data_IF_426687996178
#
_entry.id   IF_426687996178
#
_cell.length_a   1.000
_cell.length_b   1.000
_cell.length_c   1.000
_cell.angle_alpha   90.00
_cell.angle_beta   90.00
_cell.angle_gamma   90.00
#
_symmetry.space_group_name_H-M   'P 1'
#
loop_
_entity.id
_entity.type
_entity.pdbx_description
1 polymer ?
#
# COMPACT_ATOMS: atom_id res chain seq x y z
N UNK A 1 9.27 -5.50 4.66
CA UNK A 1 9.69 -4.98 6.24
C UNK A 1 10.40 -3.92 5.81
N UNK A 2 11.45 -3.67 5.24
CA UNK A 2 11.81 -2.42 5.21
C UNK A 2 11.40 -1.28 4.65
N UNK A 3 10.80 -1.53 3.53
CA UNK A 3 9.48 -0.08 2.68
C UNK A 3 10.97 1.10 2.61
N UNK A 4 10.58 2.12 2.72
CA UNK A 4 11.61 3.16 2.11
C UNK A 4 12.53 3.57 3.46
N UNK A 5 12.46 2.49 4.74
CA UNK A 5 13.15 2.84 6.00
C UNK A 5 13.29 4.37 6.61
N UNK A 6 14.46 5.12 6.96
CA UNK A 6 14.57 5.94 7.90
C UNK A 6 14.59 7.23 7.19
N UNK A 7 14.51 7.13 5.46
CA UNK A 7 14.55 8.27 4.73
C UNK A 7 13.86 7.90 3.38
N UNK A 8 12.36 8.21 3.82
CA UNK A 8 11.99 7.96 2.39
C UNK A 8 12.49 9.40 1.17
N UNK A 9 11.84 8.88 0.02
CA UNK A 9 12.14 9.75 -0.95
C UNK A 9 10.86 11.25 -0.82
N UNK A 10 11.83 12.54 -1.48
CA UNK A 10 11.27 13.72 -1.69
C UNK A 10 10.08 13.22 -2.73
N UNK A 11 8.67 13.15 -2.31
CA UNK A 11 7.79 12.96 -3.08
C UNK A 11 7.83 14.33 -4.09
N UNK A 12 8.07 15.48 -4.18
CA UNK A 12 8.55 16.46 -4.62
C UNK A 12 7.04 17.06 -5.32
N UNK A 13 6.25 17.24 -4.49
CA UNK A 13 4.47 17.12 -5.20
C UNK A 13 4.56 18.54 -5.30
N UNK A 14 3.66 18.63 -6.38
CA UNK A 14 3.22 19.76 -7.65
C UNK A 14 2.88 21.16 -6.82
N UNK A 15 3.70 22.17 -7.42
CA UNK A 15 3.32 23.49 -6.81
C UNK A 15 4.45 23.24 -4.59
N UNK A 16 5.40 22.87 -4.43
CA UNK A 16 5.75 22.09 -3.59
C UNK A 16 5.26 22.15 -2.57
N UNK A 17 4.14 21.74 -2.90
CA UNK A 17 2.98 21.21 -1.71
C UNK A 17 3.46 20.18 -0.70
N UNK A 18 3.90 20.41 0.78
CA UNK A 18 4.49 19.55 2.16
C UNK A 18 3.83 18.33 1.87
N UNK A 19 1.99 18.47 1.95
CA UNK A 19 1.06 17.63 2.16
C UNK A 19 0.49 17.20 0.69
N UNK A 20 0.07 16.33 -0.20
CA UNK A 20 -1.07 15.64 -0.39
C UNK A 20 -2.12 15.45 0.39
N UNK A 21 -3.40 15.57 0.28
CA UNK A 21 -4.42 15.21 1.03
C UNK A 21 -5.45 14.82 -0.51
N UNK A 22 -6.02 13.33 -0.04
CA UNK A 22 -6.31 12.70 -1.38
C UNK A 22 -7.93 12.13 -0.55
N UNK A 23 -9.07 12.66 -1.18
CA UNK A 23 -10.45 12.19 -0.30
C UNK A 23 -10.59 11.20 -0.81
N UNK A 24 -11.15 9.86 -0.41
CA UNK A 24 -12.10 8.91 -0.96
C UNK A 24 -13.45 8.58 -0.54
N UNK A 25 -14.02 8.85 -1.78
CA UNK A 25 -15.61 8.18 -1.38
C UNK A 25 -16.63 7.51 -1.84
N UNK A 26 -16.38 6.01 -0.83
CA UNK A 26 -16.72 5.06 -1.00
C UNK A 26 -18.00 4.64 -1.83
N UNK A 27 -19.03 4.32 -3.12
CA UNK A 27 -19.75 4.68 -2.95
C UNK A 27 -19.93 2.62 -3.53
N UNK A 28 -20.75 2.08 -2.24
CA UNK A 28 -21.13 0.82 -2.29
C UNK A 28 -22.32 0.47 -2.07
N UNK A 29 -23.32 1.27 -1.90
CA UNK A 29 -25.00 1.32 -1.59
C UNK A 29 -25.38 0.96 -3.21
N UNK A 30 -25.98 -0.20 -2.85
CA UNK A 30 -26.93 -1.04 -3.95
C UNK A 30 -25.68 -2.39 -4.47
N UNK A 31 -24.80 -2.17 -3.87
CA UNK A 31 -23.40 -3.50 -4.22
C UNK A 31 -23.01 -4.06 -3.10
N UNK A 32 -23.83 -3.92 -1.70
CA UNK A 32 -23.51 -4.82 -0.95
C UNK A 32 -24.38 -6.08 -0.39
N UNK A 33 -24.33 -7.26 0.03
CA UNK A 33 -24.83 -8.18 0.14
C UNK A 33 -26.33 -8.00 0.73
N UNK A 34 -27.06 -9.05 -0.47
CA UNK A 34 -28.23 -9.07 -0.60
C UNK A 34 -28.93 -10.20 -0.90
N UNK A 35 -30.18 -10.88 -0.83
CA UNK A 35 -30.56 -12.30 -1.43
C UNK A 35 -31.12 -11.83 -2.86
N UNK A 36 -31.69 -10.55 -3.05
CA UNK A 36 -31.73 -9.87 -4.50
C UNK A 36 -30.87 -9.77 -5.24
N UNK A 37 -29.39 -9.88 -5.04
CA UNK A 37 -28.51 -9.49 -5.28
C UNK A 37 -27.75 -11.24 -5.79
N UNK A 38 -28.47 -11.87 -5.45
CA UNK A 38 -27.94 -13.52 -5.39
C UNK A 38 -27.39 -13.65 -4.48
N UNK A 39 -26.76 -12.94 -3.28
CA UNK A 39 -26.06 -13.63 -2.61
C UNK A 39 -26.66 -14.45 -1.32
N UNK A 40 -26.14 -15.25 -0.06
CA UNK A 40 -26.39 -16.27 0.47
C UNK A 40 -27.79 -15.73 2.00
N UNK A 41 -26.87 -14.10 2.12
CA UNK A 41 -27.27 -13.38 3.54
C UNK A 41 -27.58 -12.08 3.22
N UNK A 42 -28.66 -11.88 3.78
CA UNK A 42 -28.39 -9.82 4.42
C UNK A 42 -26.96 -9.42 4.62
N UNK A 43 -26.36 -8.08 4.45
CA UNK A 43 -25.70 -7.21 4.70
C UNK A 43 -25.52 -7.38 6.37
N UNK A 44 -24.39 -6.83 6.77
CA UNK A 44 -23.75 -7.20 8.48
C UNK A 44 -23.08 -6.40 8.57
N UNK A 45 -22.18 -5.37 7.77
CA UNK A 45 -20.82 -4.64 7.72
C UNK A 45 -21.43 -2.85 7.46
N UNK A 46 -20.52 -2.41 7.84
CA UNK A 46 -20.25 -0.91 7.97
C UNK A 46 -21.87 -0.28 8.09
N UNK A 47 -22.74 -0.53 9.44
CA UNK A 47 -24.28 0.46 9.32
C UNK A 47 -23.81 0.54 10.45
N UNK A 48 -24.83 1.20 10.90
CA UNK A 48 -25.72 2.07 12.56
C UNK A 48 -25.59 0.79 13.41
N UNK A 49 -26.06 -0.64 12.75
CA UNK A 49 -25.76 -1.74 13.37
C UNK A 49 -25.23 -1.86 13.90
N UNK A 50 -23.98 -1.70 15.02
CA UNK A 50 -22.59 -2.30 15.21
C UNK A 50 -22.98 -3.67 15.85
N UNK A 51 -21.91 -4.65 14.63
CA UNK A 51 -22.40 -6.03 15.20
C UNK A 51 -23.65 -7.17 14.62
N UNK A 52 -24.31 -6.01 13.63
CA UNK A 52 -25.23 -7.36 13.33
C UNK A 52 -24.92 -8.42 12.75
N UNK A 53 -25.24 -9.31 12.70
CA UNK A 53 -25.36 -10.87 11.92
C UNK A 53 -26.10 -10.66 10.52
N UNK A 54 -25.44 -11.35 9.43
CA UNK A 54 -26.03 -12.25 8.28
C UNK A 54 -27.09 -12.58 8.36
N UNK A 55 -28.11 -12.61 7.92
CA UNK A 55 -29.29 -13.36 7.85
C UNK A 55 -29.26 -14.47 6.91
N UNK A 56 -29.14 -15.85 6.79
CA UNK A 56 -28.83 -16.48 5.54
C UNK A 56 -30.49 -16.84 5.02
N UNK A 57 -30.55 -16.44 4.07
CA UNK A 57 -32.04 -16.71 2.74
C UNK A 57 -33.14 -15.42 3.24
N UNK A 58 -32.67 -14.33 4.10
CA UNK A 58 -33.43 -13.41 4.33
C UNK A 58 -32.66 -11.66 4.05
N UNK A 59 -34.02 -11.14 3.79
CA UNK A 59 -33.63 -10.17 3.47
C UNK A 59 -33.57 -8.86 5.15
N UNK A 60 -32.97 -7.67 5.22
CA UNK A 60 -32.54 -7.64 6.51
C UNK A 60 -33.14 -5.80 6.39
N UNK A 61 -34.59 -5.52 6.56
CA UNK A 61 -34.75 -3.83 6.61
C UNK A 61 -34.31 -3.23 6.87
N UNK A 62 -33.45 -3.28 7.92
CA UNK A 62 -33.14 -2.28 8.36
C UNK A 62 -31.77 -1.85 8.04
N UNK A 63 -31.10 -2.71 7.51
CA UNK A 63 -29.90 -2.74 7.00
C UNK A 63 -30.07 -1.81 5.64
N UNK A 64 -30.52 -2.24 4.60
CA UNK A 64 -31.51 -2.08 3.15
C UNK A 64 -31.18 -0.57 3.44
N UNK A 65 -32.06 -0.49 4.32
CA UNK A 65 -32.89 1.03 4.54
C UNK A 65 -31.51 2.27 5.38
N UNK A 66 -30.28 1.26 5.48
CA UNK A 66 -29.61 2.21 6.26
C UNK A 66 -28.50 2.32 5.26
N UNK A 67 -28.32 1.78 4.15
CA UNK A 67 -27.68 1.83 2.98
C UNK A 67 -28.36 2.77 1.73
N UNK A 68 -30.02 2.21 1.85
CA UNK A 68 -30.46 3.23 1.15
C UNK A 68 -30.19 4.89 1.59
N UNK A 69 -30.29 5.13 2.67
CA UNK A 69 -29.81 6.77 2.87
C UNK A 69 -28.30 7.16 2.44
N UNK A 70 -26.91 6.29 2.29
CA UNK A 70 -26.18 6.82 1.70
C UNK A 70 -26.53 7.04 0.01
N UNK A 71 -27.16 6.20 -0.66
CA UNK A 71 -27.44 6.81 -2.08
C UNK A 71 -28.39 7.60 -2.28
N UNK A 72 -29.34 8.05 -1.13
CA UNK A 72 -30.48 8.96 -1.47
C UNK A 72 -29.93 9.93 -0.76
N UNK A 73 -29.78 9.99 0.07
CA UNK A 73 -29.43 11.24 1.34
C UNK A 73 -27.90 12.04 1.64
N UNK A 74 -26.96 11.25 1.74
CA UNK A 74 -25.23 10.54 2.16
C UNK A 74 -24.36 11.43 0.97
N UNK A 75 -24.29 10.19 0.11
CA UNK A 75 -24.11 10.94 -1.21
C UNK A 75 -24.30 12.25 -1.54
N UNK A 76 -25.50 12.96 -1.73
CA UNK A 76 -25.80 14.59 -2.34
C UNK A 76 -25.70 15.45 -1.60
N UNK A 77 -25.60 14.98 0.00
CA UNK A 77 -24.82 16.12 0.93
C UNK A 77 -23.42 16.07 0.76
N UNK A 78 -22.20 14.80 0.66
CA UNK A 78 -21.29 15.01 0.01
C UNK A 78 -20.82 15.42 -1.19
N UNK A 79 -21.66 15.61 -2.27
CA UNK A 79 -21.69 15.89 -3.49
C UNK A 79 -20.94 17.27 -3.56
N UNK A 80 -22.39 17.97 -2.78
CA UNK A 80 -22.65 20.00 -2.67
C UNK A 80 -21.33 19.92 -1.66
N UNK A 81 -21.13 19.63 -0.98
CA UNK A 81 -20.09 19.84 0.35
C UNK A 81 -18.42 19.94 -0.43
N UNK A 82 -17.82 18.56 -1.07
CA UNK A 82 -16.84 18.58 -2.10
C UNK A 82 -17.02 18.69 -3.30
N UNK A 83 -18.01 19.96 -3.79
CA UNK A 83 -17.96 20.05 -5.04
C UNK A 83 -16.49 20.99 -5.67
N UNK A 84 -16.24 21.25 -6.29
CA UNK A 84 -14.79 21.67 -6.71
C UNK A 84 -13.47 21.43 -6.00
N UNK A 85 -14.03 19.88 -5.35
CA UNK A 85 -12.02 19.56 -4.62
C UNK A 85 -12.39 18.28 -5.66
N UNK A 86 -11.12 17.67 -6.09
CA UNK A 86 -10.65 16.37 -6.32
C UNK A 86 -10.92 15.66 -5.46
N UNK A 87 -11.69 14.36 -5.74
CA UNK A 87 -12.24 13.18 -5.20
C UNK A 87 -12.15 11.82 -5.96
N UNK A 88 -11.82 10.92 -5.20
CA UNK A 88 -11.36 9.44 -6.23
C UNK A 88 -12.64 8.77 -5.56
N UNK A 89 -13.67 8.25 -6.15
CA UNK A 89 -14.49 7.20 -5.83
C UNK A 89 -14.43 6.03 -6.18
N UNK A 90 -14.65 5.52 -5.00
CA UNK A 90 -14.35 3.40 -5.16
C UNK A 90 -15.44 3.18 -5.07
N UNK A 91 -16.04 2.57 -6.32
CA UNK A 91 -17.05 2.68 -7.08
C UNK A 91 -17.52 1.24 -7.35
N UNK A 92 -18.01 0.48 -6.63
CA UNK A 92 -18.52 -1.02 -6.72
C UNK A 92 -19.20 -1.24 -7.83
N UNK A 93 -19.04 -1.92 -8.96
CA UNK A 93 -19.42 -2.24 -10.65
C UNK A 93 -20.87 -2.27 -10.26
N UNK A 94 -21.29 -3.07 -9.80
CA UNK A 94 -22.84 -3.09 -9.71
C UNK A 94 -23.54 -2.00 -8.48
N UNK A 95 -23.05 -1.05 -7.87
CA UNK A 95 -23.50 -0.17 -6.69
C UNK A 95 -23.58 0.94 -8.35
N UNK A 96 -22.68 1.34 -8.83
CA UNK A 96 -22.61 1.89 -9.97
C UNK A 96 -23.51 1.59 -10.65
N UNK A 97 -24.02 0.23 -11.53
CA UNK A 97 -25.24 0.24 -12.35
C UNK A 97 -26.39 0.55 -12.13
N UNK A 98 -26.77 0.45 -10.69
CA UNK A 98 -28.06 0.75 -10.34
C UNK A 98 -27.57 2.54 -9.90
N UNK A 99 -26.71 2.87 -9.85
CA UNK A 99 -27.00 4.38 -9.49
C UNK A 99 -26.67 5.49 -10.72
N UNK A 100 -27.60 5.67 -11.69
CA UNK A 100 -27.13 6.42 -13.10
C UNK A 100 -26.58 7.82 -12.93
N UNK A 101 -27.66 8.53 -11.93
CA UNK A 101 -27.96 10.29 -11.74
C UNK A 101 -26.47 10.34 -10.36
N UNK A 102 -26.01 9.38 -10.09
CA UNK A 102 -24.63 9.35 -8.78
C UNK A 102 -23.11 8.97 -10.10
N UNK A 103 -23.40 8.72 -10.63
CA UNK A 103 -22.09 8.46 -12.02
C UNK A 103 -22.41 9.82 -12.24
N UNK A 104 -23.33 9.86 -13.10
CA UNK A 104 -24.01 11.30 -14.03
C UNK A 104 -23.26 12.65 -12.56
N UNK A 105 -23.36 12.59 -11.95
CA UNK A 105 -22.83 13.42 -10.83
C UNK A 105 -21.73 13.31 -10.82
N UNK A 106 -21.02 12.46 -10.11
CA UNK A 106 -19.26 11.71 -10.36
C UNK A 106 -18.75 12.81 -11.25
N UNK A 107 -19.56 12.19 -12.69
CA UNK A 107 -19.03 12.93 -13.63
C UNK A 107 -18.42 14.14 -13.70
N UNK A 108 -20.00 15.04 -13.50
CA UNK A 108 -20.13 16.78 -13.72
C UNK A 108 -18.96 17.21 -12.75
N UNK A 109 -18.87 16.74 -11.61
CA UNK A 109 -18.03 16.80 -10.72
C UNK A 109 -16.18 17.17 -10.77
N UNK A 110 -15.95 16.25 -12.41
CA UNK A 110 -14.58 16.01 -12.58
C UNK A 110 -14.03 14.69 -11.52
N UNK A 111 -14.88 13.93 -10.97
CA UNK A 111 -14.20 12.94 -9.82
C UNK A 111 -13.45 11.81 -10.69
N UNK A 112 -12.75 11.24 -10.55
CA UNK A 112 -12.44 10.02 -10.84
C UNK A 112 -13.05 9.23 -10.06
N UNK A 113 -13.05 7.67 -10.76
CA UNK A 113 -13.97 6.62 -10.65
C UNK A 113 -13.04 5.63 -10.42
N UNK A 114 -12.69 5.43 -9.70
CA UNK A 114 -12.02 3.83 -9.52
C UNK A 114 -12.65 2.86 -9.28
N UNK A 115 -11.93 1.23 -9.23
CA UNK A 115 -12.69 -0.13 -9.41
C UNK A 115 -13.09 -0.39 -7.51
N UNK A 116 -13.83 -0.45 -7.18
CA UNK A 116 -13.83 -0.83 -5.95
C UNK A 116 -14.74 -2.78 -5.97
N UNK A 117 -13.82 -3.05 -7.49
CA UNK A 117 -14.51 -4.19 -7.23
C UNK A 117 -16.10 -4.80 -8.04
N UNK A 118 -16.49 -5.74 -8.65
CA UNK A 118 -18.05 -5.97 -8.95
C UNK A 118 -18.74 -5.52 -7.80
N UNK A 119 -18.58 -6.75 -7.13
CA UNK A 119 -19.52 -6.70 -5.51
C UNK A 119 -18.91 -6.17 -4.11
N UNK A 120 -19.30 -5.99 -3.44
CA UNK A 120 -19.08 -5.50 -2.21
C UNK A 120 -19.10 -6.05 -1.04
N UNK A 121 -18.27 -7.52 -1.22
CA UNK A 121 -18.22 -8.92 -0.49
C UNK A 121 -16.87 -9.05 -0.02
N UNK A 122 -16.90 -10.15 0.32
CA UNK A 122 -15.28 -10.38 1.45
C UNK A 122 -14.84 -11.67 0.32
N UNK A 123 -12.92 -11.00 -0.18
CA UNK A 123 -12.67 -12.34 -1.39
C UNK A 123 -11.49 -13.02 -0.32
N UNK A 124 -11.67 -13.37 0.79
CA UNK A 124 -10.57 -14.01 2.22
C UNK A 124 -9.94 -15.70 1.40
N UNK A 125 -11.08 -16.42 1.23
CA UNK A 125 -11.47 -17.70 0.98
C UNK A 125 -12.01 -17.69 -0.41
N UNK A 126 -11.84 -16.90 -1.39
CA UNK A 126 -12.39 -16.96 -2.74
C UNK A 126 -11.37 -17.69 -3.50
N UNK A 127 -11.70 -18.56 -4.34
CA UNK A 127 -11.06 -19.28 -5.24
C UNK A 127 -10.37 -18.08 -6.41
N UNK A 128 -8.59 -18.20 -6.78
CA UNK A 128 -8.51 -17.46 -7.67
C UNK A 128 -8.71 -17.21 -9.37
N UNK A 129 -9.25 -18.30 -9.59
CA UNK A 129 -10.46 -18.15 -10.50
C UNK A 129 -11.47 -17.14 -10.56
N UNK A 130 -12.00 -17.95 -9.72
CA UNK A 130 -13.25 -16.82 -9.52
C UNK A 130 -13.31 -15.34 -8.96
N UNK A 131 -11.96 -14.66 -8.27
CA UNK A 131 -11.65 -13.49 -8.29
C UNK A 131 -11.00 -13.08 -9.30
N UNK A 132 -10.52 -13.75 -10.36
CA UNK A 132 -10.21 -12.69 -11.88
C UNK A 132 -11.68 -12.70 -12.44
N UNK A 133 -12.62 -13.72 -12.85
CA UNK A 133 -13.64 -13.84 -13.25
C UNK A 133 -14.11 -12.45 -12.81
N UNK A 134 -14.62 -12.16 -11.60
CA UNK A 134 -15.19 -10.93 -10.63
C UNK A 134 -13.99 -9.57 -11.00
N UNK A 135 -13.10 -9.93 -11.30
CA UNK A 135 -12.07 -8.58 -11.54
C UNK A 135 -12.36 -8.00 -12.62
N UNK A 136 -12.29 -9.04 -14.11
CA UNK A 136 -12.48 -9.00 -15.63
C UNK A 136 -14.28 -8.63 -15.31
N UNK A 137 -15.24 -9.19 -14.81
CA UNK A 137 -16.63 -8.51 -15.13
C UNK A 137 -16.28 -6.95 -14.38
N UNK A 138 -15.98 -6.89 -13.18
CA UNK A 138 -15.70 -5.11 -12.52
C UNK A 138 -15.33 -4.25 -13.70
N UNK A 139 -14.39 -4.58 -14.60
CA UNK A 139 -13.68 -3.86 -15.13
C UNK A 139 -14.54 -3.46 -16.22
N UNK A 140 -15.06 -4.53 -17.04
CA UNK A 140 -16.40 -4.66 -18.26
C UNK A 140 -17.28 -3.89 -17.90
N UNK A 141 -18.15 -3.97 -16.87
CA UNK A 141 -19.92 -3.49 -16.14
C UNK A 141 -19.01 -1.86 -15.41
N UNK A 142 -17.55 -1.78 -15.41
CA UNK A 142 -17.32 -0.25 -14.63
C UNK A 142 -17.34 0.58 -16.41
N UNK A 143 -16.60 -0.25 -17.25
CA UNK A 143 -16.28 1.07 -18.55
C UNK A 143 -18.00 0.79 -19.42
N UNK A 144 -18.85 0.02 -19.28
CA UNK A 144 -19.74 0.81 -19.79
C UNK A 144 -21.06 1.52 -18.97
N UNK A 145 -20.69 1.58 -17.94
CA UNK A 145 -21.38 2.01 -17.17
C UNK A 145 -20.61 3.86 -16.94
N UNK A 146 -19.21 3.78 -16.97
CA UNK A 146 -18.59 5.40 -16.61
C UNK A 146 -18.26 5.69 -17.93
N UNK A 147 -17.92 4.69 -18.69
CA UNK A 147 -17.72 5.35 -20.24
C UNK A 147 -16.25 5.43 -20.78
N UNK A 148 -15.11 4.77 -19.49
CA UNK A 148 -14.21 4.57 -19.97
C UNK A 148 -13.52 3.70 -18.80
N UNK A 149 -12.29 2.71 -19.42
CA UNK A 149 -12.31 1.70 -18.16
C UNK A 149 -11.30 2.49 -16.64
N UNK A 150 -11.78 1.75 -15.34
CA UNK A 150 -11.00 2.09 -14.28
C UNK A 150 -9.57 2.00 -14.70
N UNK A 151 -8.92 2.80 -13.58
CA UNK A 151 -7.54 3.32 -13.79
C UNK A 151 -6.52 2.82 -12.33
N UNK A 152 -7.90 2.78 -11.18
CA UNK A 152 -7.45 2.37 -10.06
C UNK A 152 -7.87 1.21 -9.34
N UNK A 153 -7.44 0.64 -8.42
CA UNK A 153 -8.12 -0.86 -8.16
C UNK A 153 -8.15 -0.67 -6.28
N UNK A 154 -8.94 -0.87 -6.00
CA UNK A 154 -9.24 -1.27 -4.90
C UNK A 154 -10.53 -2.51 -4.16
N UNK A 155 -9.91 -3.35 -3.52
CA UNK A 155 -11.24 -4.44 -2.84
C UNK A 155 -11.35 -4.06 -1.30
N UNK A 156 -10.38 -3.47 -0.77
CA UNK A 156 -10.74 -3.77 0.76
C UNK A 156 -10.35 -5.47 1.29
N UNK A 157 -11.78 -5.84 1.46
CA UNK A 157 -11.56 -7.54 1.99
C UNK A 157 -11.22 -8.34 0.79
N UNK A 158 -9.70 -7.57 0.49
CA UNK A 158 -9.25 -8.51 -0.28
C UNK A 158 -8.78 -10.04 0.00
N UNK A 159 -8.36 -10.85 -1.22
CA UNK A 159 -7.76 -12.23 -0.50
C UNK A 159 -6.07 -12.03 -0.68
N UNK A 160 -5.28 -13.14 -0.53
CA UNK A 160 -4.00 -13.26 -1.08
C UNK A 160 -3.70 -12.77 -2.30
N UNK A 161 -4.36 -13.03 -3.23
CA UNK A 161 -4.44 -12.80 -4.36
C UNK A 161 -4.34 -11.79 -5.25
N UNK A 162 -5.46 -10.85 -4.60
CA UNK A 162 -5.51 -10.02 -5.08
C UNK A 162 -5.18 -8.70 -5.80
N UNK A 163 -3.78 -8.42 -4.84
CA UNK A 163 -2.93 -7.19 -5.55
C UNK A 163 -2.04 -8.00 -6.81
N UNK A 164 -1.79 -9.46 -6.65
CA UNK A 164 -1.28 -9.85 -7.73
C UNK A 164 -2.19 -9.86 -8.80
N UNK A 165 -3.26 -10.34 -8.66
CA UNK A 165 -4.39 -10.49 -9.70
C UNK A 165 -4.54 -8.95 -10.75
N UNK A 166 -4.41 -8.14 -9.69
CA UNK A 166 -4.56 -6.52 -10.07
C UNK A 166 -3.42 -6.63 -11.06
N UNK A 167 -2.45 -6.79 -10.57
CA UNK A 167 -1.00 -6.24 -11.38
C UNK A 167 -0.95 -7.00 -12.48
N UNK A 168 -1.33 -8.50 -12.85
CA UNK A 168 -1.20 -9.07 -13.82
C UNK A 168 -2.40 -8.29 -15.06
N UNK A 169 -3.69 -8.26 -14.47
CA UNK A 169 -4.62 -7.80 -15.47
C UNK A 169 -3.87 -6.40 -16.21
N UNK A 170 -3.59 -5.57 -15.80
CA UNK A 170 -2.35 -4.68 -16.04
C UNK A 170 -2.66 -3.34 -17.29
N UNK A 171 -3.62 -2.68 -16.51
CA UNK A 171 -4.69 -1.99 -16.66
C UNK A 171 -4.85 -0.73 -15.92
N UNK A 172 -4.43 -1.02 -14.80
CA UNK A 172 -4.03 -0.34 -13.45
C UNK A 172 -2.85 0.64 -13.31
N UNK A 173 -3.37 1.86 -13.14
CA UNK A 173 -2.23 2.65 -12.92
C UNK A 173 -1.93 2.84 -11.25
N UNK A 174 -2.09 2.28 -10.48
CA UNK A 174 -2.54 1.43 -9.32
C UNK A 174 -3.36 1.25 -8.48
N UNK A 175 -2.44 0.12 -7.56
CA UNK A 175 -3.36 -0.56 -6.90
C UNK A 175 -3.24 0.02 -5.38
N UNK A 176 -4.72 0.19 -4.69
CA UNK A 176 -4.51 0.90 -3.23
C UNK A 176 -5.07 -0.30 -2.14
N UNK A 177 -5.15 -1.78 -2.17
CA UNK A 177 -5.06 -2.88 -1.26
C UNK A 177 -3.75 -2.85 -0.51
N UNK A 178 -3.49 -1.64 0.40
CA UNK A 178 -2.35 -1.69 1.30
C UNK A 178 -2.39 -0.31 1.88
N UNK A 179 -1.66 -0.62 3.49
CA UNK A 179 -1.93 0.49 4.32
C UNK A 179 -0.44 0.26 5.09
N UNK A 180 0.54 -0.02 4.66
CA UNK A 180 1.91 -0.16 5.28
C UNK A 180 2.63 1.38 4.89
N UNK A 181 2.21 2.20 4.21
CA UNK A 181 3.15 3.42 3.93
C UNK A 181 2.23 4.43 3.67
N UNK A 182 3.14 5.86 4.12
CA UNK A 182 2.39 7.27 3.84
C UNK A 182 2.72 7.54 2.67
N UNK A 183 3.14 7.21 1.73
CA UNK A 183 3.95 7.16 0.55
C UNK A 183 3.26 6.33 -0.70
N UNK A 184 3.09 6.50 -2.32
CA UNK A 184 3.37 5.37 -2.68
C UNK A 184 4.55 4.69 -3.43
N UNK A 185 4.28 3.70 -3.66
CA UNK A 185 5.90 2.91 -3.56
C UNK A 185 5.55 1.79 -4.87
N UNK A 186 6.58 1.45 -5.55
CA UNK A 186 6.64 0.25 -6.62
C UNK A 186 7.02 -1.15 -6.05
N UNK A 187 5.81 -2.03 -6.44
CA UNK A 187 5.61 -3.37 -5.97
C UNK A 187 5.85 -4.27 -7.13
N UNK A 188 7.06 -5.30 -7.24
CA UNK A 188 6.90 -6.06 -8.31
C UNK A 188 6.43 -7.70 -8.50
N UNK A 189 5.24 -7.87 -8.98
CA UNK A 189 4.92 -9.08 -9.29
C UNK A 189 4.78 -9.75 -11.31
N UNK A 190 5.87 -10.78 -10.60
CA UNK A 190 6.67 -11.44 -11.85
C UNK A 190 7.45 -10.59 -12.39
N UNK A 191 6.98 -10.33 -13.72
CA UNK A 191 7.26 -9.07 -14.39
C UNK A 191 7.65 -7.73 -14.45
N UNK A 192 6.37 -7.42 -13.76
CA UNK A 192 5.56 -6.35 -13.49
C UNK A 192 5.75 -5.80 -11.76
N UNK A 193 5.74 -4.22 -12.62
CA UNK A 193 5.92 -3.31 -11.24
C UNK A 193 4.97 -2.43 -11.34
N UNK A 194 3.94 -2.80 -10.23
CA UNK A 194 2.94 -2.34 -10.04
C UNK A 194 2.80 -1.20 -8.92
N UNK A 195 2.21 -0.16 -9.22
CA UNK A 195 2.71 1.11 -8.42
C UNK A 195 1.54 0.73 -7.21
N UNK A 196 1.65 1.06 -6.07
CA UNK A 196 0.51 0.80 -4.91
C UNK A 196 0.46 2.19 -3.92
N UNK A 197 -0.25 2.73 -4.00
CA UNK A 197 -0.99 4.13 -3.66
C UNK A 197 -1.45 3.55 -2.06
N UNK A 198 -0.51 3.71 -0.97
CA UNK A 198 -1.37 3.09 0.08
C UNK A 198 -3.03 3.83 1.23
N UNK A 199 -4.02 2.89 1.10
CA UNK A 199 -5.28 3.68 1.32
C UNK A 199 -5.05 3.23 3.29
N UNK A 200 -6.32 3.53 3.95
CA UNK A 200 -6.40 3.72 5.14
C UNK A 200 -7.68 3.43 5.89
N UNK A 201 -7.46 2.72 6.74
CA UNK A 201 -8.50 2.03 7.70
C UNK A 201 -8.54 2.81 9.09
N UNK A 202 -7.98 3.98 9.37
CA UNK A 202 -7.94 4.56 10.80
C UNK A 202 -8.22 6.09 10.36
N UNK A 203 -7.77 6.78 9.37
CA UNK A 203 -8.15 8.25 9.14
C UNK A 203 -9.58 7.99 7.75
N UNK A 204 -10.68 7.50 8.41
CA UNK A 204 -11.29 6.36 7.98
C UNK A 204 -12.98 6.32 8.63
N UNK A 205 -14.02 6.92 7.90
CA UNK A 205 -15.00 7.12 8.56
C UNK A 205 -16.18 5.52 9.10
N UNK A 206 -15.35 4.74 8.77
CA UNK A 206 -15.92 3.29 8.44
C UNK A 206 -15.56 2.66 10.15
N UNK A 207 -14.67 3.38 10.85
CA UNK A 207 -14.57 3.85 11.93
C UNK A 207 -15.66 4.05 12.95
N UNK A 208 -16.77 4.76 12.41
CA UNK A 208 -17.93 5.06 13.17
C UNK A 208 -18.89 3.90 13.49
N UNK A 209 -18.54 2.71 12.17
CA UNK A 209 -19.10 1.57 12.71
C UNK A 209 -18.56 0.19 12.77
N UNK A 210 -17.42 0.15 14.00
CA UNK A 210 -17.31 -0.85 14.40
C UNK A 210 -16.87 -0.90 15.96
N UNK A 211 -16.62 -1.66 16.22
CA UNK A 211 -16.64 -1.75 18.00
C UNK A 211 -15.76 -0.86 18.82
N UNK A 212 -14.47 -1.07 18.35
CA UNK A 212 -13.55 0.03 18.70
C UNK A 212 -13.42 1.35 18.36
N UNK A 213 -14.43 2.05 17.66
CA UNK A 213 -14.89 3.32 16.70
C UNK A 213 -15.07 4.20 17.32
N UNK A 214 -15.25 5.39 16.48
CA UNK A 214 -15.43 6.93 17.36
C UNK A 214 -16.61 6.90 17.61
N UNK A 215 -16.99 7.51 19.29
CA UNK A 215 -17.99 7.38 19.43
C UNK A 215 -18.90 9.20 19.10
N UNK A 216 -17.95 10.01 18.87
CA UNK A 216 -18.17 11.46 18.63
C UNK A 216 -17.63 11.49 17.47
N UNK A 217 -18.67 11.95 16.59
CA UNK A 217 -18.26 12.82 15.30
C UNK A 217 -17.17 13.59 15.28
N UNK A 218 -16.71 14.36 16.39
CA UNK A 218 -15.63 15.20 16.61
C UNK A 218 -14.41 14.60 16.90
N UNK A 219 -14.12 13.44 17.84
CA UNK A 219 -12.88 12.41 17.65
C UNK A 219 -12.56 12.07 16.31
N UNK A 220 -13.58 11.87 15.21
CA UNK A 220 -13.26 12.18 13.85
C UNK A 220 -12.55 13.38 12.96
N UNK A 221 -13.00 13.98 13.68
CA UNK A 221 -12.68 15.60 13.00
C UNK A 221 -11.16 15.80 14.03
N UNK A 222 -11.13 15.95 15.16
CA UNK A 222 -9.77 15.69 15.67
C UNK A 222 -8.94 14.55 15.31
N UNK A 223 -9.00 12.95 15.05
CA UNK A 223 -8.25 12.18 14.31
C UNK A 223 -7.62 13.07 13.17
N UNK A 224 -8.64 13.50 12.20
CA UNK A 224 -8.33 13.57 10.28
C UNK A 224 -6.83 15.49 10.56
N UNK A 225 -7.35 15.81 11.60
CA UNK A 225 -6.70 17.70 12.00
C UNK A 225 -5.36 16.83 12.21
N UNK A 226 -5.49 16.10 13.66
CA UNK A 226 -3.74 15.77 14.01
C UNK A 226 -3.13 14.73 13.15
N UNK A 227 -3.88 14.21 12.22
CA UNK A 227 -3.18 13.51 10.87
C UNK A 227 -2.64 14.29 10.35
N UNK A 228 -3.29 15.13 9.96
CA UNK A 228 -2.75 16.24 8.78
C UNK A 228 -1.51 16.87 9.46
N UNK A 229 -1.81 17.29 10.72
CA UNK A 229 -0.70 18.48 10.83
C UNK A 229 0.66 17.92 11.21
N UNK A 230 0.77 16.19 11.95
CA UNK A 230 1.90 15.52 12.03
C UNK A 230 2.66 15.47 10.22
N UNK A 231 1.61 14.94 9.72
CA UNK A 231 2.08 14.58 7.68
C UNK A 231 2.20 16.24 7.39
N UNK A 232 2.19 17.34 7.76
CA UNK A 232 2.36 18.72 7.30
C UNK A 232 3.46 18.82 7.42
N UNK A 233 3.66 18.66 9.06
CA UNK A 233 4.84 18.93 9.79
C UNK A 233 6.38 18.29 9.00
N UNK A 234 6.65 16.81 8.71
CA UNK A 234 6.90 16.22 8.28
C UNK A 234 7.13 16.59 6.61
N UNK A 235 6.64 16.63 5.87
CA UNK A 235 6.57 17.30 4.43
C UNK A 235 6.68 15.79 3.65
N UNK A 236 6.22 16.13 2.45
CA UNK A 236 6.75 14.72 1.18
C UNK A 236 5.77 13.82 1.65
N UNK A 237 4.84 13.43 2.45
CA UNK A 237 3.63 12.91 2.76
C UNK A 237 2.19 12.72 2.11
N UNK A 238 1.55 11.59 1.47
CA UNK A 238 0.11 11.78 1.85
C UNK A 238 -0.73 11.48 3.07
N UNK A 239 -2.01 11.77 2.77
CA UNK A 239 -2.84 12.00 3.54
C UNK A 239 -4.59 11.12 3.23
N UNK A 240 -4.43 9.98 2.89
CA UNK A 240 -5.57 9.04 2.16
C UNK A 240 -7.12 9.60 3.39
N UNK A 241 -8.19 9.73 2.92
CA UNK A 241 -9.50 10.16 4.14
C UNK A 241 -10.66 9.46 3.16
N UNK A 242 -10.64 8.35 4.07
CA UNK A 242 -12.30 7.07 3.87
C UNK A 242 -13.04 7.93 4.33
N UNK A 243 -13.77 7.80 3.05
CA UNK A 243 -15.63 8.11 3.34
C UNK A 243 -16.66 7.60 2.72
N UNK A 244 -17.85 6.71 3.79
CA UNK A 244 -19.27 6.00 3.11
C UNK A 244 -20.05 6.92 3.26
N UNK A 245 -21.04 6.92 2.11
CA UNK A 245 -22.01 7.61 1.83
C UNK A 245 -22.90 7.41 2.85
N UNK A 246 -23.71 6.30 3.81
CA UNK A 246 -24.35 6.28 4.36
C UNK A 246 -23.64 6.24 5.98
N UNK A 247 -22.29 6.56 5.81
CA UNK A 247 -22.03 6.78 7.54
C UNK A 247 -21.58 8.23 7.66
N UNK A 248 -20.29 9.20 7.03
CA UNK A 248 -20.08 10.41 7.52
C UNK A 248 -21.06 11.15 6.75
N UNK A 249 -22.17 10.81 5.46
CA UNK A 249 -23.12 11.02 4.75
C UNK A 249 -24.38 11.63 5.50
N UNK A 250 -24.15 10.98 7.27
CA UNK A 250 -25.33 11.76 8.31
C UNK A 250 -24.73 13.26 8.82
N UNK A 251 -25.65 14.03 9.10
CA UNK A 251 -25.45 15.30 9.27
C UNK A 251 -24.59 15.65 10.49
N UNK A 252 -24.57 14.73 11.63
CA UNK A 252 -23.75 15.68 12.36
C UNK A 252 -22.17 15.09 12.11
N UNK A 253 -21.89 13.83 11.80
CA UNK A 253 -20.40 13.53 10.46
C UNK A 253 -19.76 14.15 9.71
N UNK A 254 -21.17 14.55 9.15
CA UNK A 254 -20.69 15.09 7.91
C UNK A 254 -20.07 16.70 8.62
N UNK A 255 -20.77 17.54 9.60
CA UNK A 255 -20.40 18.58 10.28
C UNK A 255 -18.62 18.39 10.69
N UNK A 256 -18.41 17.15 11.30
CA UNK A 256 -17.12 17.16 11.65
C UNK A 256 -16.28 16.86 10.69
N UNK A 257 -16.58 16.83 9.49
CA UNK A 257 -15.75 16.18 8.04
C UNK A 257 -15.36 17.65 7.61
N UNK A 258 -16.66 18.48 7.72
CA UNK A 258 -16.46 19.71 6.66
C UNK A 258 -15.62 20.98 7.90
N UNK A 259 -15.18 20.77 8.72
CA UNK A 259 -14.48 21.20 9.69
C UNK A 259 -13.21 20.90 9.41
N UNK A 260 -12.91 19.53 9.21
CA UNK A 260 -11.31 19.28 9.26
C UNK A 260 -11.13 19.33 7.61
N UNK A 261 -12.03 19.09 7.01
CA UNK A 261 -11.75 19.96 5.51
C UNK A 261 -11.06 21.06 5.55
N UNK A 262 -11.77 21.87 5.75
CA UNK A 262 -11.81 23.58 6.21
C UNK A 262 -10.33 23.80 6.76
N UNK A 263 -10.05 23.00 7.98
CA UNK A 263 -8.63 23.17 8.29
C UNK A 263 -7.69 23.13 7.87
N UNK A 264 -7.77 21.62 6.85
CA UNK A 264 -6.82 21.70 5.86
C UNK A 264 -6.06 22.25 4.94
N UNK A 265 -7.63 22.91 4.60
CA UNK A 265 -7.65 24.08 3.66
C UNK A 265 -7.44 25.20 3.81
N UNK A 266 -7.44 25.80 4.86
CA UNK A 266 -6.39 26.50 5.78
C UNK A 266 -5.24 27.07 5.47
N UNK A 267 -4.36 25.98 5.55
CA UNK A 267 -2.92 25.87 5.45
C UNK A 267 -2.28 26.07 4.25
N UNK A 268 -1.31 26.80 3.66
CA UNK A 268 -0.73 27.03 2.94
C UNK A 268 0.13 25.84 2.50
N UNK A 269 0.41 25.02 0.87
CA UNK A 269 1.30 23.95 0.78
C UNK A 269 0.55 22.68 0.94
N UNK A 270 -0.56 22.87 0.86
CA UNK A 270 -1.96 21.49 0.49
C UNK A 270 -1.83 21.21 -0.90
N UNK A 271 -1.70 20.53 -1.09
CA UNK A 271 -2.20 19.36 -2.74
C UNK A 271 -3.37 18.75 -2.74
N UNK A 272 -4.74 19.53 -3.02
CA UNK A 272 -5.56 18.13 -2.70
C UNK A 272 -5.89 17.45 -3.79
N UNK A 273 -6.02 15.84 -4.01
CA UNK A 273 -5.67 15.18 -5.89
C UNK A 273 -6.38 14.25 -5.62
N UNK A 274 -7.29 13.84 -6.57
CA UNK A 274 -7.24 12.53 -6.92
C UNK A 274 -6.10 11.86 -6.85
N UNK A 275 -6.65 10.18 -6.45
CA UNK A 275 -5.72 9.45 -6.67
C UNK A 275 -4.59 8.66 -7.69
N UNK A 276 -5.53 8.83 -8.97
CA UNK A 276 -4.57 8.55 -10.43
C UNK A 276 -3.82 10.09 -10.52
N UNK A 277 -4.26 11.31 -10.01
CA UNK A 277 -3.45 12.35 -10.10
C UNK A 277 -1.76 12.34 -9.11
N UNK A 278 -1.62 11.38 -7.89
CA UNK A 278 -0.98 10.73 -6.77
C UNK A 278 -0.24 10.20 -7.98
N UNK A 279 -0.98 9.03 -8.47
CA UNK A 279 -0.40 7.07 -8.74
C UNK A 279 0.28 8.41 -10.47
N UNK A 280 -0.16 8.90 -11.30
CA UNK A 280 0.62 9.65 -12.40
C UNK A 280 2.20 10.81 -11.78
N UNK A 281 1.77 11.49 -11.01
CA UNK A 281 2.82 12.32 -10.17
C UNK A 281 4.07 11.14 -9.98
N UNK A 282 3.71 10.36 -9.19
CA UNK A 282 4.93 9.75 -8.20
C UNK A 282 5.49 8.32 -9.69
N UNK A 283 4.72 8.02 -10.75
CA UNK A 283 5.36 7.66 -11.65
C UNK A 283 5.89 8.31 -12.53
N UNK A 284 5.68 9.79 -12.53
CA UNK A 284 6.69 10.42 -13.66
C UNK A 284 7.75 11.22 -12.78
N UNK A 285 7.99 10.61 -11.17
CA UNK A 285 8.68 11.42 -10.64
C UNK A 285 9.95 10.34 -10.08
N UNK A 286 9.07 9.35 -9.50
CA UNK A 286 9.83 7.95 -9.21
C UNK A 286 9.34 7.04 -9.55
N UNK A 287 9.80 6.97 -10.87
CA UNK A 287 9.81 5.74 -11.74
C UNK A 287 10.38 3.78 -11.17
N UNK A 288 9.47 3.07 -12.05
CA UNK A 288 10.02 2.09 -11.09
C UNK A 288 11.68 1.62 -11.24
N UNK A 289 11.91 0.87 -10.20
CA UNK A 289 13.18 0.86 -9.99
C UNK A 289 13.71 -0.57 -10.98
N UNK A 290 14.95 0.07 -11.46
CA UNK A 290 15.35 -1.33 -12.75
C UNK A 290 16.44 -1.77 -12.53
N UNK A 291 17.02 -2.43 -10.86
CA UNK A 291 18.23 -2.61 -10.72
C UNK A 291 17.62 -4.05 -10.21
N UNK A 292 18.55 -5.25 -10.17
CA UNK A 292 18.90 -6.84 -10.34
C UNK A 292 18.75 -6.93 -8.69
N UNK A 293 18.01 -7.85 -8.35
CA UNK A 293 17.25 -8.01 -6.98
C UNK A 293 18.02 -8.88 -6.35
N UNK A 294 18.91 -9.08 -5.31
CA UNK A 294 19.58 -9.84 -4.70
C UNK A 294 18.79 -11.26 -4.46
N UNK A 295 17.56 -10.92 -4.13
CA UNK A 295 17.21 -11.93 -3.38
C UNK A 295 16.09 -12.77 -4.77
N UNK A 296 16.33 -12.55 -5.57
CA UNK A 296 15.95 -13.00 -6.94
C UNK A 296 17.31 -13.75 -8.12
N UNK A 297 17.95 -13.67 -7.35
CA UNK A 297 19.25 -13.72 -8.08
C UNK A 297 19.34 -15.66 -8.14
N UNK A 298 19.83 -16.01 -9.42
CA UNK A 298 20.18 -17.34 -9.01
C UNK A 298 21.48 -17.21 -8.52
N UNK A 299 21.96 -18.58 -7.79
CA UNK A 299 22.86 -18.90 -6.80
C UNK A 299 23.97 -18.17 -7.64
N UNK A 300 24.22 -18.79 -9.49
CA UNK A 300 25.93 -18.56 -10.09
C UNK A 300 25.94 -17.17 -9.76
N UNK A 301 24.87 -16.13 -10.03
CA UNK A 301 24.92 -14.76 -10.57
C UNK A 301 24.85 -14.01 -9.07
N UNK A 302 24.78 -14.55 -7.55
CA UNK A 302 24.64 -13.84 -6.58
C UNK A 302 25.98 -14.26 -6.16
N UNK A 303 26.89 -15.28 -5.92
CA UNK A 303 28.27 -15.68 -5.81
C UNK A 303 29.02 -15.11 -7.21
N UNK A 304 28.90 -14.75 -8.58
CA UNK A 304 29.88 -14.23 -9.17
C UNK A 304 29.75 -12.56 -8.72
N UNK A 305 28.33 -12.12 -8.42
CA UNK A 305 28.62 -10.88 -7.46
C UNK A 305 28.68 -10.44 -6.77
N UNK A 306 28.77 -11.15 -5.59
CA UNK A 306 28.90 -11.06 -4.40
C UNK A 306 29.66 -12.16 -3.44
N UNK A 307 30.41 -13.30 -4.43
CA UNK A 307 31.36 -14.21 -3.65
C UNK A 307 33.03 -13.67 -3.21
N UNK A 308 33.54 -12.59 -3.97
CA UNK A 308 35.03 -11.73 -3.36
C UNK A 308 34.43 -10.67 -2.57
N UNK A 309 33.69 -10.26 -1.96
CA UNK A 309 32.72 -9.31 -0.80
C UNK A 309 34.12 -9.71 0.21
N UNK A 310 34.57 -10.92 0.20
CA UNK A 310 35.03 -11.64 1.36
C UNK A 310 35.89 -12.62 0.44
N UNK A 311 36.70 -11.80 0.24
CA UNK A 311 38.36 -12.47 -0.71
C UNK A 311 38.61 -13.46 -0.87
N UNK A 312 38.51 -14.24 -1.88
CA UNK A 312 38.91 -15.60 -1.91
C UNK A 312 38.13 -16.53 -1.31
N UNK A 313 37.02 -16.29 -0.48
CA UNK A 313 35.92 -16.59 -0.21
C UNK A 313 34.87 -17.11 -0.37
N UNK A 314 34.07 -17.55 -1.60
CA UNK A 314 33.31 -17.37 -2.14
C UNK A 314 31.78 -18.37 -1.71
N UNK A 315 32.25 -19.35 -0.73
CA UNK A 315 31.42 -20.14 0.08
C UNK A 315 30.91 -19.29 1.26
N UNK A 316 30.98 -18.30 1.59
CA UNK A 316 30.23 -17.12 1.95
C UNK A 316 29.07 -16.61 1.66
N UNK A 317 29.19 -16.35 0.25
CA UNK A 317 28.12 -15.86 -0.81
C UNK A 317 27.24 -17.28 -0.96
N UNK A 318 27.66 -18.44 -1.18
CA UNK A 318 26.84 -19.43 -1.64
C UNK A 318 26.48 -19.96 -0.52
N UNK A 319 26.28 -19.76 0.73
CA UNK A 319 25.65 -20.50 2.24
C UNK A 319 25.02 -18.77 2.19
N UNK A 320 25.09 -17.74 2.04
CA UNK A 320 24.23 -16.72 2.04
C UNK A 320 22.98 -16.76 1.04
N UNK A 321 23.60 -17.50 -0.12
CA UNK A 321 22.61 -17.21 -1.27
C UNK A 321 21.35 -18.57 -0.54
N UNK A 322 22.11 -19.78 -0.06
CA UNK A 322 21.30 -20.83 0.89
C UNK A 322 20.37 -20.06 1.72
N UNK A 323 20.55 -18.88 2.38
CA UNK A 323 19.52 -18.65 3.53
C UNK A 323 18.19 -18.11 2.49
N UNK A 324 17.18 -18.09 3.55
CA UNK A 324 16.08 -17.51 3.11
C UNK A 324 15.88 -15.83 2.77
N UNK A 325 16.58 -15.39 1.65
CA UNK A 325 16.88 -13.54 1.24
C UNK A 325 15.24 -13.71 0.81
N UNK A 326 14.81 -12.67 1.17
CA UNK A 326 13.38 -12.02 1.03
C UNK A 326 13.69 -10.50 0.47
N UNK A 327 12.36 -9.63 -0.09
CA UNK A 327 13.16 -8.27 -0.30
C UNK A 327 13.74 -7.66 0.99
N UNK A 328 13.72 -7.77 1.87
CA UNK A 328 14.38 -6.76 3.32
C UNK A 328 16.24 -7.06 2.34
N UNK A 329 16.54 -7.90 2.05
CA UNK A 329 17.99 -8.32 1.37
C UNK A 329 18.21 -7.71 0.10
N UNK A 330 17.15 -6.96 -0.58
CA UNK A 330 17.26 -6.32 -1.99
C UNK A 330 18.42 -4.69 -1.58
N UNK A 331 18.46 -4.50 -0.51
CA UNK A 331 19.87 -3.21 -0.08
C UNK A 331 21.57 -4.03 0.07
N UNK A 332 21.72 -2.85 0.04
CA UNK A 332 23.49 -3.45 0.19
C UNK A 332 23.68 -3.56 2.07
N UNK A 333 22.45 -3.24 2.92
CA UNK A 333 22.89 -3.64 4.06
C UNK A 333 22.38 -5.13 4.41
N UNK A 334 21.31 -5.23 3.22
CA UNK A 334 20.85 -6.84 3.84
C UNK A 334 21.36 -7.63 3.07
N UNK A 335 22.37 -7.86 2.00
CA UNK A 335 23.66 -8.19 1.43
C UNK A 335 24.15 -8.63 2.54
N UNK A 336 24.41 -8.00 2.92
CA UNK A 336 25.87 -6.98 4.02
C UNK A 336 25.63 -8.41 5.45
N UNK A 337 24.51 -8.18 5.72
CA UNK A 337 24.01 -8.87 6.83
C UNK A 337 24.14 -10.58 7.08
N UNK A 338 23.29 -10.68 5.53
CA UNK A 338 23.35 -11.96 5.10
C UNK A 338 24.80 -12.96 4.99
N UNK A 339 25.39 -12.18 4.31
CA UNK A 339 27.25 -12.57 4.01
C UNK A 339 27.73 -12.36 5.54
N UNK A 340 27.28 -11.39 6.85
CA UNK A 340 28.24 -11.62 7.56
C UNK A 340 27.70 -12.52 8.80
N UNK A 341 26.63 -12.33 8.51
CA UNK A 341 25.81 -14.00 9.58
C UNK A 341 26.12 -15.02 9.15
N UNK A 342 26.77 -15.71 7.82
CA UNK A 342 27.34 -16.54 7.52
C UNK A 342 28.92 -16.74 8.12
N UNK A 343 29.57 -15.53 7.89
CA UNK A 343 30.73 -15.52 8.53
C UNK A 343 31.17 -15.64 10.00
N UNK A 344 30.20 -14.88 10.50
CA UNK A 344 30.51 -15.33 12.01
C UNK A 344 29.48 -16.54 12.68
N UNK A 345 28.63 -16.96 11.91
CA UNK A 345 28.50 -18.60 12.17
C UNK A 345 29.41 -19.92 11.95
N UNK A 346 30.15 -19.40 11.44
CA UNK A 346 31.48 -20.38 10.64
C UNK A 346 32.05 -20.61 11.69
N UNK A 347 33.10 -21.75 11.34
CA UNK A 347 33.94 -22.39 12.88
C UNK A 347 35.10 -21.34 12.33
N UNK A 348 36.00 -21.84 13.72
CA UNK A 348 37.12 -20.70 14.05
C UNK A 348 38.32 -21.02 13.04
N UNK A 349 38.44 -22.09 11.95
CA UNK A 349 39.45 -22.87 11.21
C UNK A 349 38.65 -21.95 10.54
N UNK A 350 37.22 -21.82 9.56
CA UNK A 350 37.23 -20.95 8.46
C UNK A 350 37.12 -19.86 8.52
N UNK A 351 36.73 -19.21 9.92
CA UNK A 351 37.25 -17.66 9.70
C UNK A 351 38.28 -17.32 9.36
N UNK A 352 39.92 -18.04 9.94
CA UNK A 352 41.10 -18.11 9.82
C UNK A 352 41.46 -18.42 8.92
N UNK A 353 40.44 -19.31 8.07
CA UNK A 353 41.06 -19.44 6.51
C UNK A 353 40.48 -18.38 5.47
N UNK A 354 39.75 -17.43 5.82
CA UNK A 354 38.92 -16.11 5.33
C UNK A 354 40.24 -15.28 5.64
N UNK A 355 40.78 -15.01 6.52
CA UNK A 355 41.94 -14.15 6.81
C UNK A 355 43.57 -14.44 6.72
N UNK A 356 43.72 -15.85 6.56
CA UNK A 356 44.95 -16.47 5.54
C UNK A 356 44.56 -16.28 4.06
N UNK A 357 43.60 -16.33 3.43
CA UNK A 357 43.15 -16.39 2.14
C UNK A 357 43.64 -14.40 1.37
N UNK A 358 43.51 -13.70 2.67
CA UNK A 358 43.52 -12.21 2.65
C UNK A 358 44.91 -11.54 1.68
N UNK A 359 45.06 -10.93 0.31
CA UNK A 359 46.17 -10.98 -0.25
C UNK A 359 47.22 -10.30 1.19
N UNK A 360 46.98 -9.10 1.56
CA UNK A 360 47.69 -8.41 1.96
C UNK A 360 47.84 -8.60 3.60
N UNK A 361 46.60 -9.27 4.66
CA UNK A 361 47.05 -9.70 5.75
C UNK A 361 47.59 -10.87 6.03
N UNK A 362 47.80 -11.95 5.04
CA UNK A 362 48.53 -13.22 5.11
C UNK A 362 49.66 -12.83 4.13
N UNK A 363 49.04 -11.77 3.35
CA UNK A 363 50.78 -12.00 2.41
C UNK A 363 51.72 -10.49 2.20
N UNK A 364 51.92 -9.92 1.25
CA UNK A 364 52.71 -9.25 0.97
C UNK A 364 53.84 -8.24 1.96
N UNK A 365 52.72 -7.54 2.75
CA UNK A 365 53.81 -7.05 4.04
C UNK A 365 54.27 -7.74 5.39
N UNK A 366 53.53 -8.87 5.48
CA UNK A 366 54.52 -10.08 6.38
C UNK A 366 56.19 -10.75 5.56
N UNK A 367 55.25 -11.13 4.57
CA UNK A 367 56.94 -11.36 3.63
C UNK A 367 57.65 -11.07 3.62
N UNK A 368 57.61 -9.15 3.09
CA UNK A 368 58.32 -7.96 3.17
C UNK A 368 59.02 -7.81 4.43
N UNK A 369 58.65 -8.16 5.41
CA UNK A 369 59.45 -7.86 6.42
C UNK A 369 58.67 -6.35 7.00
N UNK A 370 57.79 -5.74 6.81
CA UNK A 370 57.32 -3.79 6.53
C UNK A 370 56.72 -3.49 7.43
N UNK A 371 56.42 -5.04 8.26
CA UNK A 371 55.12 -4.86 9.49
C UNK A 371 55.93 -3.97 10.61
N UNK A 372 55.43 -3.20 11.18
CA UNK A 372 55.87 -2.62 12.66
C UNK A 372 55.45 -3.45 14.01
N UNK A 373 56.17 -3.63 15.13
CA UNK A 373 55.94 -5.12 16.05
C UNK A 373 54.40 -5.02 16.24
N UNK A 374 53.71 -3.61 16.69
CA UNK A 374 52.59 -3.94 17.14
C UNK A 374 51.81 -4.50 15.97
N UNK A 375 52.20 -4.24 14.40
CA UNK A 375 51.27 -5.35 13.84
C UNK A 375 51.48 -6.82 13.73
N UNK A 376 52.53 -6.83 13.61
CA UNK A 376 53.06 -8.31 13.94
C UNK A 376 52.26 -9.01 15.00
N UNK A 377 52.29 -8.82 15.95
CA UNK A 377 51.97 -8.68 17.34
C UNK A 377 49.99 -9.34 17.33
N UNK A 378 49.48 -8.19 16.54
CA UNK A 378 48.46 -8.30 16.08
C UNK A 378 47.55 -9.23 15.50
N UNK A 379 48.74 -9.55 14.18
CA UNK A 379 48.58 -10.88 13.43
C UNK A 379 48.65 -12.01 13.89
N UNK A 380 49.84 -12.59 15.04
CA UNK A 380 49.90 -13.00 15.36
C UNK A 380 48.54 -13.40 16.50
N UNK A 381 48.17 -12.50 17.48
CA UNK A 381 47.27 -12.90 18.17
C UNK A 381 45.70 -13.40 17.39
N UNK A 382 45.70 -13.03 16.10
CA UNK A 382 44.81 -13.43 14.92
C UNK A 382 44.64 -14.60 14.68
N UNK A 383 45.58 -15.38 14.79
CA UNK A 383 46.37 -16.95 14.55
C UNK A 383 46.89 -16.98 13.03
N UNK A 384 47.22 -15.66 12.60
CA UNK A 384 48.01 -15.74 11.20
C UNK A 384 49.83 -15.91 11.65
N UNK A 385 50.12 -16.52 11.05
CA UNK A 385 51.46 -17.42 10.63
C UNK A 385 52.72 -16.21 9.68
N UNK A 386 53.40 -15.75 9.99
CA UNK A 386 53.93 -14.73 8.79
C UNK A 386 54.80 -15.62 7.89
#
# INVERSE_FOLDING_TARGET
>A
MTGYGATPPEANWPNGARTAVQIVLNYEEGGENNILHGDAASEAFLSEIVGAAAWPGQRHWNMESIYEYGARAGFWRLHRMLKGRPVTVYGVATALARAPEQVAAMKTAGWEIASHGLKWGEYKDASEADERADMDEAIRLHTEIVGERPRGWYTGRCSDNTVRLAAEEGGFDYVADSYADDLPYWSRFGDRDQLIVPYTLDANDMRFAVPAGFGDPFEFEHYLTNAFDMLHSEGGRMLSIGLHCRLVGRPARALALKRALDHMAGHDGVWFATRLEIARHWAATHPAPSFERPSEMSKDRFVALFGEVFEHSPWIAERAWGLELGPTHDTAMGVHAALTRVFRSASDDERLGVLNAHPDLAGKLAAAKRLTEASTAEQAAAGLDA
#
